data_IF_896533534920
#
_entry.id   IF_896533534920
#
_cell.length_a   1.000
_cell.length_b   1.000
_cell.length_c   1.000
_cell.angle_alpha   90.00
_cell.angle_beta   90.00
_cell.angle_gamma   90.00
#
_symmetry.space_group_name_H-M   'P 1'
#
loop_
_entity.id
_entity.type
_entity.pdbx_description
1 polymer ?
#
# COMPACT_ATOMS: atom_id res chain seq x y z
N UNK A 1 38.64 32.14 13.99
CA UNK A 1 36.84 32.26 13.16
C UNK A 1 36.17 31.32 13.48
N UNK A 2 35.34 31.09 14.38
CA UNK A 2 34.33 30.05 14.21
C UNK A 2 33.22 30.55 13.34
N UNK A 3 32.60 29.51 12.31
CA UNK A 3 31.61 30.08 11.81
C UNK A 3 30.36 28.56 12.49
N UNK A 4 29.26 29.41 12.94
CA UNK A 4 28.29 28.73 13.26
C UNK A 4 27.37 28.50 12.63
N UNK A 5 26.68 27.36 12.20
CA UNK A 5 25.50 27.24 11.44
C UNK A 5 24.32 26.40 12.15
N UNK A 6 23.48 27.64 12.74
CA UNK A 6 22.24 27.65 13.11
C UNK A 6 21.11 26.14 12.01
N UNK A 7 20.92 25.34 12.89
CA UNK A 7 19.61 24.46 11.91
C UNK A 7 18.91 24.48 12.74
N UNK A 8 17.59 25.18 12.68
CA UNK A 8 16.06 25.55 12.96
C UNK A 8 15.49 23.78 12.72
N UNK A 9 14.81 23.44 13.64
CA UNK A 9 13.69 22.27 13.24
C UNK A 9 12.53 22.92 13.85
N UNK A 10 12.13 22.77 12.87
CA UNK A 10 10.59 23.04 12.47
C UNK A 10 9.63 21.84 13.28
N UNK A 11 9.19 21.28 14.26
CA UNK A 11 8.70 20.49 14.74
C UNK A 11 7.08 20.70 14.81
N UNK A 12 6.52 19.89 14.07
CA UNK A 12 5.10 19.62 13.03
C UNK A 12 4.21 19.38 14.31
N UNK A 13 3.44 20.04 15.27
CA UNK A 13 2.60 19.86 15.91
C UNK A 13 1.30 18.89 15.24
N UNK A 14 1.38 17.76 16.31
CA UNK A 14 -0.23 16.91 15.89
C UNK A 14 -0.76 17.35 17.38
N UNK A 15 -1.85 17.62 16.87
CA UNK A 15 -2.31 17.65 18.23
C UNK A 15 -3.85 16.06 17.62
N UNK A 16 -3.99 15.98 18.60
CA UNK A 16 -5.06 15.02 18.76
C UNK A 16 -5.69 14.98 20.46
N UNK A 17 -6.58 16.58 20.81
CA UNK A 17 -7.22 16.58 22.21
C UNK A 17 -8.31 15.81 22.33
N UNK A 18 -8.60 14.83 22.53
CA UNK A 18 -10.14 13.81 23.08
C UNK A 18 -9.97 14.61 25.06
N UNK A 19 -11.58 15.01 24.69
CA UNK A 19 -12.08 16.29 25.97
C UNK A 19 -13.32 15.37 26.39
N UNK A 20 -13.19 15.34 27.77
CA UNK A 20 -14.53 14.86 28.62
C UNK A 20 -14.16 15.22 30.30
N UNK A 21 -14.93 15.55 30.70
CA UNK A 21 -15.13 16.69 31.66
C UNK A 21 -14.53 17.53 32.94
N UNK A 22 -14.21 19.13 33.30
CA UNK A 22 -14.84 19.35 34.43
C UNK A 22 -14.41 18.81 35.57
N UNK A 23 -13.62 19.42 36.42
CA UNK A 23 -13.65 19.74 37.51
C UNK A 23 -12.50 20.33 38.16
N UNK A 24 -12.67 22.36 38.91
CA UNK A 24 -11.88 22.96 39.22
C UNK A 24 -10.91 22.72 40.05
N UNK A 25 -9.74 22.39 40.11
CA UNK A 25 -8.26 22.65 41.14
C UNK A 25 -7.31 22.63 40.57
N UNK A 26 -6.32 23.22 41.09
CA UNK A 26 -5.07 23.13 40.45
C UNK A 26 -4.39 21.74 40.71
N UNK A 27 -3.65 20.95 39.69
CA UNK A 27 -3.01 20.17 39.27
C UNK A 27 -1.53 20.58 37.98
N UNK A 28 -0.36 20.62 39.13
CA UNK A 28 0.72 20.39 38.23
C UNK A 28 0.80 19.43 37.83
N UNK A 29 0.42 18.72 36.90
CA UNK A 29 1.19 18.21 35.77
C UNK A 29 2.46 17.26 36.04
N UNK A 30 3.11 16.71 36.99
CA UNK A 30 4.63 16.20 36.70
C UNK A 30 4.66 14.72 35.38
N UNK A 31 4.74 15.39 33.99
CA UNK A 31 4.58 14.00 33.41
C UNK A 31 6.39 13.85 33.49
N UNK A 32 6.03 12.62 33.96
CA UNK A 32 7.51 11.35 34.11
C UNK A 32 7.21 10.66 32.59
N UNK A 33 8.55 11.65 31.71
CA UNK A 33 8.57 10.85 30.31
C UNK A 33 9.71 9.96 30.48
N UNK A 34 9.33 8.65 30.30
CA UNK A 34 10.06 7.39 30.70
C UNK A 34 10.92 7.76 29.04
N UNK A 35 11.91 8.63 28.46
CA UNK A 35 12.69 8.61 27.56
C UNK A 35 13.65 7.42 27.19
N UNK A 36 13.55 6.67 26.51
CA UNK A 36 14.40 5.20 26.33
C UNK A 36 15.44 6.15 25.18
N UNK A 37 16.58 6.62 26.10
CA UNK A 37 17.65 6.92 25.27
C UNK A 37 18.57 5.98 24.15
N UNK A 38 17.90 6.27 23.03
CA UNK A 38 18.75 4.78 22.04
C UNK A 38 20.28 5.54 21.78
N UNK A 39 21.35 5.07 21.68
CA UNK A 39 22.90 5.79 21.71
C UNK A 39 23.46 4.75 20.30
N UNK A 40 22.69 5.58 19.31
CA UNK A 40 23.53 4.74 18.33
C UNK A 40 24.98 5.66 18.00
N UNK A 41 25.97 4.44 18.59
CA UNK A 41 27.09 4.77 17.91
C UNK A 41 28.13 4.69 16.72
N UNK A 42 28.15 6.04 16.74
CA UNK A 42 28.66 6.51 15.23
C UNK A 42 29.75 5.39 14.59
N UNK A 43 29.62 4.51 14.68
CA UNK A 43 29.90 3.35 13.07
C UNK A 43 30.06 4.27 11.75
N UNK A 44 31.45 4.77 10.90
CA UNK A 44 31.59 5.30 10.07
C UNK A 44 30.56 5.25 9.41
N UNK A 45 29.69 6.17 8.28
CA UNK A 45 29.07 6.05 7.12
C UNK A 45 29.57 4.93 6.80
N UNK A 46 29.41 3.85 6.47
CA UNK A 46 30.20 2.73 5.06
C UNK A 46 29.45 4.01 4.31
N UNK A 47 30.54 4.12 3.25
CA UNK A 47 30.23 4.30 1.69
C UNK A 47 28.84 2.75 1.69
N UNK A 48 27.55 2.99 1.50
CA UNK A 48 26.77 2.06 0.88
C UNK A 48 27.10 2.18 -0.28
N UNK A 49 27.97 1.38 -1.10
CA UNK A 49 27.78 1.61 -2.62
C UNK A 49 26.22 1.04 -2.57
N UNK A 50 25.78 1.89 -3.50
CA UNK A 50 24.45 1.71 -3.58
C UNK A 50 24.23 0.37 -4.79
N UNK A 51 24.43 -0.24 -4.08
CA UNK A 51 24.13 -1.75 -4.82
C UNK A 51 22.95 -2.03 -6.13
N UNK A 52 23.25 -1.37 -7.02
CA UNK A 52 22.57 -1.08 -8.18
C UNK A 52 21.66 -2.89 -8.20
N UNK A 53 20.64 -2.70 -7.24
CA UNK A 53 20.15 -4.08 -6.95
C UNK A 53 19.24 -4.04 -8.28
N UNK A 54 19.79 -4.46 -9.33
CA UNK A 54 19.13 -4.81 -10.60
C UNK A 54 17.94 -6.04 -9.97
N UNK A 55 16.59 -5.71 -10.51
CA UNK A 55 15.30 -6.44 -9.90
C UNK A 55 15.60 -7.73 -10.64
N UNK A 56 15.35 -8.46 -9.61
CA UNK A 56 15.83 -10.56 -9.76
C UNK A 56 14.46 -10.66 -10.16
N UNK A 57 13.84 -10.56 -11.57
CA UNK A 57 12.81 -11.23 -12.05
C UNK A 57 12.45 -12.56 -11.49
N UNK A 58 11.56 -13.40 -11.02
CA UNK A 58 11.51 -14.79 -10.76
C UNK A 58 10.53 -15.36 -11.76
N UNK A 59 10.41 -16.77 -12.01
CA UNK A 59 10.21 -17.46 -12.90
C UNK A 59 8.63 -17.18 -12.69
N UNK A 60 7.92 -16.98 -14.01
CA UNK A 60 6.36 -16.86 -13.83
C UNK A 60 5.95 -15.59 -13.70
N UNK A 61 7.21 -14.62 -13.36
CA UNK A 61 6.87 -12.88 -13.05
C UNK A 61 7.61 -12.13 -14.92
N UNK A 62 6.45 -11.63 -15.19
CA UNK A 62 7.15 -10.67 -15.91
C UNK A 62 7.27 -9.02 -16.05
N UNK A 63 8.38 -8.69 -16.25
CA UNK A 63 8.85 -7.27 -15.91
C UNK A 63 8.20 -6.08 -16.98
N UNK A 64 7.50 -5.68 -16.19
CA UNK A 64 7.28 -4.49 -16.97
C UNK A 64 8.26 -2.49 -16.41
N UNK A 65 9.34 -2.78 -17.59
CA UNK A 65 10.48 -1.43 -17.05
C UNK A 65 9.61 -0.54 -16.64
N UNK A 66 9.71 0.65 -15.68
CA UNK A 66 9.45 1.20 -14.64
C UNK A 66 8.02 1.20 -13.81
N UNK A 67 7.61 -0.23 -13.74
CA UNK A 67 6.50 -0.40 -12.97
C UNK A 67 6.52 -1.84 -12.02
N UNK A 68 7.38 -2.35 -12.61
CA UNK A 68 7.91 -3.18 -11.61
C UNK A 68 7.28 -4.67 -12.45
N UNK A 69 7.54 -6.27 -11.66
CA UNK A 69 7.49 -7.10 -12.02
C UNK A 69 5.89 -8.21 -11.93
N UNK A 70 5.44 -8.16 -12.80
CA UNK A 70 3.91 -8.49 -12.03
C UNK A 70 3.93 -10.45 -12.89
N UNK A 71 2.66 -10.88 -11.89
CA UNK A 71 2.22 -12.53 -12.18
C UNK A 71 0.89 -12.39 -11.60
N UNK A 72 0.29 -13.05 -13.21
CA UNK A 72 -1.32 -13.75 -12.53
C UNK A 72 -1.45 -14.97 -12.50
N UNK A 73 -2.29 -15.22 -11.30
CA UNK A 73 -3.02 -16.62 -10.87
C UNK A 73 -4.17 -16.54 -11.16
N UNK A 74 -4.12 -17.71 -11.80
CA UNK A 74 -5.63 -17.90 -12.51
C UNK A 74 -5.80 -19.45 -11.98
N UNK A 75 -4.93 -20.19 -11.44
CA UNK A 75 -5.33 -21.66 -11.00
C UNK A 75 -5.77 -21.78 -9.79
N UNK A 76 -6.37 -20.64 -8.89
CA UNK A 76 -6.12 -20.51 -7.40
C UNK A 76 -7.63 -19.82 -7.29
N UNK A 77 -8.84 -19.78 -7.94
CA UNK A 77 -9.84 -18.46 -7.24
C UNK A 77 -10.16 -18.70 -5.96
N UNK A 78 -9.87 -17.40 -5.96
CA UNK A 78 -9.81 -17.50 -3.92
C UNK A 78 -10.14 -16.50 -3.29
N UNK A 79 -10.36 -16.21 -2.20
CA UNK A 79 -10.92 -14.71 -1.58
C UNK A 79 -9.35 -14.32 -1.41
N UNK A 80 -9.84 -12.37 -1.06
CA UNK A 80 -8.41 -11.77 -1.31
C UNK A 80 -7.49 -11.80 -0.26
N UNK A 81 -8.11 -12.32 0.71
CA UNK A 81 -7.01 -12.38 1.97
C UNK A 81 -6.19 -13.63 1.56
N UNK A 82 -6.90 -14.63 0.83
CA UNK A 82 -5.74 -15.99 0.76
C UNK A 82 -4.93 -15.78 -0.59
N UNK A 83 -5.15 -14.32 -1.37
CA UNK A 83 -4.90 -14.03 -2.62
C UNK A 83 -3.66 -13.23 -1.77
N UNK A 84 -3.43 -12.43 -0.98
CA UNK A 84 -3.04 -11.74 -0.27
C UNK A 84 -1.62 -12.76 0.05
N UNK A 85 -2.37 -13.86 1.02
CA UNK A 85 -1.36 -14.58 1.48
C UNK A 85 -0.42 -15.39 -0.08
N UNK A 86 -0.74 -15.92 -0.49
CA UNK A 86 -0.41 -16.42 -1.59
C UNK A 86 1.05 -15.60 -2.22
N UNK A 87 0.58 -13.82 -2.74
CA UNK A 87 1.91 -13.07 -3.17
C UNK A 87 3.14 -13.17 -2.28
N UNK A 88 2.26 -12.85 -1.21
CA UNK A 88 3.38 -12.87 0.22
C UNK A 88 4.09 -13.94 0.46
N UNK A 89 3.91 -15.26 -0.03
CA UNK A 89 4.63 -16.78 -0.06
C UNK A 89 5.48 -16.54 -1.25
N UNK A 90 5.26 -15.86 -2.30
CA UNK A 90 6.43 -15.20 -3.44
C UNK A 90 7.22 -14.08 -3.23
N UNK A 91 7.03 -13.47 -2.02
CA UNK A 91 7.87 -12.10 -1.78
C UNK A 91 7.45 -11.10 -2.72
N UNK A 92 6.44 -11.13 -2.96
CA UNK A 92 5.52 -10.15 -3.57
C UNK A 92 4.37 -9.57 -2.90
N UNK A 93 3.70 -8.82 -3.58
CA UNK A 93 2.33 -8.35 -2.77
C UNK A 93 1.06 -8.42 -4.00
N UNK A 94 0.11 -8.00 -3.62
CA UNK A 94 -1.17 -8.41 -4.68
C UNK A 94 -0.70 -6.75 -5.17
N UNK A 95 -1.10 -6.83 -6.12
CA UNK A 95 -0.31 -5.87 -7.40
C UNK A 95 -1.17 -4.49 -7.06
N UNK A 96 -0.76 -2.97 -6.82
CA UNK A 96 -1.02 -2.00 -6.39
C UNK A 96 -0.75 -1.55 -7.48
N UNK A 97 -1.52 -1.09 -8.90
CA UNK A 97 -1.12 0.28 -10.31
C UNK A 97 -1.26 1.18 -9.46
N UNK A 98 -0.26 2.08 -9.38
CA UNK A 98 -0.24 3.27 -8.85
C UNK A 98 -0.21 4.52 -10.12
N UNK A 99 -0.67 3.59 -11.29
CA UNK A 99 -0.35 4.90 -12.41
C UNK A 99 -1.71 4.21 -13.16
N UNK A 100 -2.08 5.17 -14.20
CA UNK A 100 -3.03 4.56 -15.20
C UNK A 100 -2.16 3.90 -16.46
N UNK A 101 -1.23 3.89 -16.44
CA UNK A 101 -0.52 2.90 -17.01
C UNK A 101 -0.49 2.02 -16.35
N UNK A 102 -0.23 1.37 -15.63
CA UNK A 102 0.01 0.24 -14.29
C UNK A 102 -1.48 -0.05 -14.69
N UNK A 103 -2.51 0.18 -14.57
CA UNK A 103 -3.87 -0.17 -14.89
C UNK A 103 -4.57 -0.85 -15.56
N UNK A 104 -3.44 0.01 -16.46
CA UNK A 104 -4.02 -0.26 -18.60
C UNK A 104 -3.23 -1.57 -18.44
N UNK A 105 -2.04 -1.92 -18.01
CA UNK A 105 -1.25 -3.26 -18.46
C UNK A 105 -2.31 -4.29 -17.76
N UNK A 106 -2.69 -4.36 -16.46
CA UNK A 106 -3.57 -5.09 -15.84
C UNK A 106 -4.91 -5.51 -16.16
N UNK A 107 -5.49 -4.08 -17.19
CA UNK A 107 -7.21 -4.63 -17.77
C UNK A 107 -6.72 -4.84 -18.72
N UNK A 108 -5.64 -4.71 -19.88
CA UNK A 108 -5.36 -5.55 -21.47
C UNK A 108 -5.30 -6.60 -20.88
N UNK A 109 -4.10 -7.20 -20.06
CA UNK A 109 -4.25 -8.79 -19.62
C UNK A 109 -5.53 -9.55 -19.30
N UNK A 110 -6.16 -9.18 -18.21
CA UNK A 110 -7.76 -9.85 -17.97
C UNK A 110 -8.60 -9.91 -19.45
N UNK A 111 -8.24 -8.87 -20.01
CA UNK A 111 -9.01 -8.50 -21.27
C UNK A 111 -8.48 -9.68 -22.34
N UNK A 112 -7.47 -9.52 -22.13
CA UNK A 112 -6.70 -10.92 -23.59
C UNK A 112 -7.00 -12.21 -22.80
N UNK A 113 -7.27 -12.29 -21.76
CA UNK A 113 -7.71 -13.65 -20.76
C UNK A 113 -9.29 -13.74 -21.04
N UNK A 114 -10.16 -13.01 -21.72
CA UNK A 114 -11.72 -13.39 -21.39
C UNK A 114 -12.09 -13.20 -19.64
N UNK A 115 -10.86 -12.79 -18.83
CA UNK A 115 -11.48 -13.02 -17.41
C UNK A 115 -12.50 -11.76 -16.91
N UNK A 116 -13.19 -11.72 -15.87
CA UNK A 116 -14.14 -10.62 -15.76
C UNK A 116 -13.67 -9.87 -14.86
N UNK A 117 -12.95 -10.07 -14.01
CA UNK A 117 -12.50 -9.67 -11.96
C UNK A 117 -10.97 -10.23 -12.51
N UNK A 118 -9.91 -9.67 -11.45
CA UNK A 118 -9.31 -10.23 -10.71
C UNK A 118 -9.05 -9.69 -9.47
N UNK A 119 -8.47 -10.13 -8.53
CA UNK A 119 -7.97 -9.51 -6.92
C UNK A 119 -6.59 -8.16 -7.49
N UNK A 120 -6.72 -7.27 -6.57
CA UNK A 120 -5.55 -6.44 -6.87
C UNK A 120 -5.47 -5.88 -5.15
N UNK A 121 -4.57 -5.20 -5.02
CA UNK A 121 -3.87 -5.05 -3.78
C UNK A 121 -4.16 -3.53 -2.82
N UNK A 122 -5.51 -3.19 -3.52
CA UNK A 122 -6.55 -2.04 -2.65
C UNK A 122 -6.88 -2.54 -1.67
N UNK A 123 -8.02 -1.84 -0.54
CA UNK A 123 -8.86 -2.25 -0.09
C UNK A 123 -9.29 -0.99 1.22
N UNK A 124 -10.54 -0.78 1.63
CA UNK A 124 -10.91 0.06 2.62
C UNK A 124 -11.24 -0.52 3.96
N UNK A 125 -10.08 -1.58 4.12
CA UNK A 125 -10.46 -2.18 5.51
C UNK A 125 -10.60 -0.95 6.72
N UNK A 126 -9.61 0.10 6.91
CA UNK A 126 -9.49 0.95 7.87
C UNK A 126 -11.05 1.97 7.97
N UNK A 127 -10.92 2.34 7.05
CA UNK A 127 -12.03 3.42 6.31
C UNK A 127 -13.16 2.99 5.58
N UNK A 128 -14.60 2.81 5.30
CA UNK A 128 -15.72 2.85 4.17
C UNK A 128 -15.05 3.66 3.28
N UNK A 129 -14.77 4.54 3.26
CA UNK A 129 -14.50 5.99 2.47
C UNK A 129 -13.46 5.84 1.97
N UNK A 130 -12.44 5.73 2.63
CA UNK A 130 -11.11 5.70 2.20
C UNK A 130 -10.09 4.47 2.20
N UNK A 131 -9.60 4.68 0.74
CA UNK A 131 -8.68 3.32 0.31
C UNK A 131 -7.23 3.37 0.13
N UNK A 132 -6.98 2.58 0.84
CA UNK A 132 -5.53 1.94 1.23
C UNK A 132 -5.02 0.62 0.50
N UNK A 133 -3.94 0.70 -0.08
CA UNK A 133 -2.88 -0.53 -0.66
C UNK A 133 -2.67 -1.45 0.59
N UNK A 134 -2.48 -2.31 0.05
CA UNK A 134 -1.96 -3.78 0.62
C UNK A 134 -0.33 -3.36 1.45
N UNK A 135 -0.14 -2.08 1.05
CA UNK A 135 1.37 -1.84 1.73
C UNK A 135 0.95 -0.49 2.69
N UNK A 136 -0.18 -0.17 3.23
CA UNK A 136 -0.86 0.57 4.06
C UNK A 136 -0.73 1.83 3.29
N UNK A 137 -0.50 2.42 2.09
CA UNK A 137 -0.27 3.56 1.50
C UNK A 137 -1.86 3.68 1.16
N UNK A 138 -1.83 5.64 1.13
CA UNK A 138 -3.82 6.16 0.68
C UNK A 138 -3.71 5.51 -1.06
N UNK A 139 -4.59 5.77 -1.32
CA UNK A 139 -4.66 5.99 -2.65
C UNK A 139 -4.12 7.14 -3.59
N UNK A 140 -3.38 6.92 -4.84
CA UNK A 140 -3.07 8.66 -5.45
C UNK A 140 -4.15 9.15 -5.81
N UNK A 141 -4.70 10.67 -5.86
CA UNK A 141 -5.28 11.32 -6.14
C UNK A 141 -6.04 10.80 -7.84
N UNK A 142 -4.88 10.38 -8.59
CA UNK A 142 -5.40 9.87 -9.62
C UNK A 142 -5.84 8.51 -9.91
N UNK A 143 -6.27 8.37 -8.88
CA UNK A 143 -6.48 6.51 -8.77
C UNK A 143 -8.51 6.43 -8.49
N UNK A 144 -9.35 5.93 -9.16
CA UNK A 144 -10.71 6.06 -9.37
C UNK A 144 -11.05 4.65 -8.62
N UNK A 145 -11.73 4.20 -7.70
CA UNK A 145 -12.10 2.65 -7.57
C UNK A 145 -13.83 2.82 -7.90
N UNK A 146 -14.84 2.92 -8.68
CA UNK A 146 -15.69 2.80 -8.67
C UNK A 146 -16.41 1.64 -7.69
N UNK A 147 -17.49 2.40 -7.05
CA UNK A 147 -18.69 1.61 -5.96
C UNK A 147 -19.65 1.66 -6.75
N UNK A 148 -19.53 0.15 -7.26
CA UNK A 148 -21.58 -0.26 -7.43
C UNK A 148 -22.28 0.39 -6.58
N UNK A 149 -23.67 0.73 -6.94
CA UNK A 149 -24.82 1.28 -5.99
C UNK A 149 -25.15 -0.19 -5.22
N UNK A 150 -25.30 -1.34 -5.67
CA UNK A 150 -25.44 -2.50 -5.04
C UNK A 150 -24.66 -2.95 -3.78
N UNK A 151 -23.15 -2.33 -3.64
CA UNK A 151 -22.21 -2.62 -2.89
C UNK A 151 -22.34 -0.97 -1.79
N UNK A 152 -22.47 -0.04 -2.08
CA UNK A 152 -22.80 1.13 -1.42
C UNK A 152 -22.81 0.60 0.60
N UNK A 153 -23.44 -0.07 0.66
CA UNK A 153 -23.91 -0.42 1.56
C UNK A 153 -23.64 -1.72 2.05
N UNK A 154 -23.01 -2.49 1.43
CA UNK A 154 -21.95 -4.05 1.81
C UNK A 154 -20.80 -3.43 2.73
N UNK A 155 -20.34 -4.41 4.01
CA UNK A 155 -19.48 -4.37 4.21
C UNK A 155 -18.05 -5.08 2.96
N UNK A 156 -18.91 -5.06 1.88
CA UNK A 156 -17.49 -5.00 1.01
C UNK A 156 -16.23 -4.21 0.95
N UNK A 157 -15.19 -4.45 1.37
CA UNK A 157 -13.87 -3.24 1.80
C UNK A 157 -12.84 -3.96 0.67
N UNK A 158 -13.02 -4.93 0.14
CA UNK A 158 -11.64 -5.10 -1.25
C UNK A 158 -11.85 -4.55 -3.11
N UNK A 159 -10.81 -4.93 -3.58
CA UNK A 159 -10.80 -4.27 -4.78
C UNK A 159 -10.64 -5.10 -5.73
N UNK A 160 -11.22 -5.44 -6.90
CA UNK A 160 -10.95 -5.83 -8.09
C UNK A 160 -10.67 -4.90 -9.32
N UNK A 161 -9.58 -4.96 -10.23
CA UNK A 161 -10.00 -4.77 -11.47
C UNK A 161 -10.76 -5.48 -12.49
N UNK A 162 -11.41 -5.17 -13.50
CA UNK A 162 -12.07 -5.25 -14.31
C UNK A 162 -11.95 -4.41 -15.68
N UNK A 163 -11.68 -5.56 -17.22
CA UNK A 163 -11.36 -5.01 -18.12
C UNK A 163 -11.84 -3.85 -18.74
N UNK A 164 -13.14 -3.58 -18.40
CA UNK A 164 -13.78 -2.31 -18.89
C UNK A 164 -13.95 -1.27 -18.10
N UNK A 165 -13.87 -1.36 -16.75
CA UNK A 165 -14.68 -0.27 -15.90
C UNK A 165 -13.06 0.33 -14.72
N UNK A 166 -11.76 -0.73 -14.94
CA UNK A 166 -10.89 -0.85 -14.17
C UNK A 166 -11.05 -1.20 -12.41
N UNK A 167 -10.87 0.00 -12.01
CA UNK A 167 -10.70 -0.57 -10.20
C UNK A 167 -12.34 -0.54 -9.66
N UNK A 168 -12.72 -1.52 -9.23
CA UNK A 168 -13.90 -1.60 -8.86
C UNK A 168 -13.94 -2.30 -6.86
N UNK A 169 -14.91 -1.71 -5.91
CA UNK A 169 -14.98 -2.23 -5.02
C UNK A 169 -15.78 -4.08 -5.11
N UNK A 170 -15.26 -4.86 -4.43
CA UNK A 170 -16.42 -6.35 -4.63
C UNK A 170 -16.02 -7.06 -3.30
N UNK A 171 -16.95 -8.11 -3.22
CA UNK A 171 -16.47 -8.78 -1.78
C UNK A 171 -15.22 -9.67 -2.06
N UNK A 172 -15.01 -9.24 -0.72
CA UNK A 172 -13.59 -9.75 -0.11
C UNK A 172 -13.52 -11.25 -0.41
N UNK A 173 -14.66 -12.00 -0.45
CA UNK A 173 -14.86 -13.49 0.09
C UNK A 173 -15.19 -14.01 -1.35
N UNK A 174 -15.34 -13.66 -2.63
CA UNK A 174 -15.53 -13.64 -4.31
C UNK A 174 -14.12 -14.44 -4.35
N UNK A 175 -14.66 -16.06 -4.94
CA UNK A 175 -13.24 -16.82 -5.70
C UNK A 175 -13.19 -15.96 -6.95
N UNK A 176 -11.78 -15.27 -6.88
CA UNK A 176 -11.32 -14.26 -8.10
C UNK A 176 -9.57 -14.53 -8.72
N UNK A 177 -9.94 -14.50 -9.79
CA UNK A 177 -8.10 -14.69 -10.06
C UNK A 177 -7.52 -13.52 -9.63
N UNK A 178 -5.89 -13.70 -8.99
CA UNK A 178 -5.37 -12.51 -8.73
C UNK A 178 -4.12 -12.01 -9.67
N UNK A 179 -3.58 -10.39 -9.38
CA UNK A 179 -2.12 -10.04 -10.43
C UNK A 179 -1.38 -10.31 -8.59
N UNK A 180 0.07 -10.87 -8.53
CA UNK A 180 1.11 -10.57 -7.65
C UNK A 180 1.77 -9.35 -8.15
N UNK A 181 2.33 -8.49 -7.85
CA UNK A 181 3.82 -7.76 -7.72
C UNK A 181 4.27 -7.46 -6.72
N UNK A 182 5.98 -7.85 -7.80
CA UNK A 182 7.09 -7.34 -7.35
C UNK A 182 7.40 -5.36 -7.18
N UNK A 183 7.73 -4.69 -6.16
CA UNK A 183 8.14 -3.41 -6.95
C UNK A 183 9.62 -3.68 -7.12
N UNK A 184 10.05 -3.31 -8.48
CA UNK A 184 11.35 -3.14 -8.50
C UNK A 184 12.25 -1.94 -9.04
N UNK A 185 12.81 -1.58 -7.35
CA UNK A 185 13.64 0.02 -7.97
C UNK A 185 14.17 -0.14 -9.24
N UNK A 186 13.49 0.81 -10.03
CA UNK A 186 14.43 0.84 -11.31
C UNK A 186 15.40 2.10 -11.43
N UNK A 187 16.18 1.81 -11.86
CA UNK A 187 17.66 2.92 -12.13
C UNK A 187 17.48 3.85 -12.28
#
# INVERSE_FOLDING_TARGET
MLSMNFVLILASLCHCALSYPNYEGQATHNFIADHQTFYFTSNAFSNATTSNKKCEVPAGYQLYVGFGAYKYHDERHTDWDTARKACIAEGAHLAVPRSKAEEAILKDYIGSQVVRWAWVGYHSHFDRSEFYSVLDEPIDDGTRIHIPESRKSMDDRCVVIAYRQGLMRWTCKAPENFFCKIDCEEY
#
